data_IF_991975906044
#
_entry.id   IF_991975906044
#
_cell.length_a   1.000
_cell.length_b   1.000
_cell.length_c   1.000
_cell.angle_alpha   90.00
_cell.angle_beta   90.00
_cell.angle_gamma   90.00
#
_symmetry.space_group_name_H-M   'P 1'
#
loop_
_entity.id
_entity.type
_entity.pdbx_description
1 polymer ?
#
# COMPACT_ATOMS: atom_id res chain seq x y z
N UNK A 1 -13.40 -18.41 -14.16
CA UNK A 1 -13.48 -18.70 -13.08
C UNK A 1 -11.65 -17.92 -12.94
N UNK A 2 -11.38 -17.68 -11.53
CA UNK A 2 -10.18 -16.85 -11.10
C UNK A 2 -9.20 -18.03 -10.45
N UNK A 3 -8.35 -18.60 -10.56
CA UNK A 3 -7.52 -19.46 -9.32
C UNK A 3 -7.06 -18.81 -8.51
N UNK A 4 -7.34 -18.97 -7.03
CA UNK A 4 -6.85 -18.08 -5.55
C UNK A 4 -6.67 -19.45 -5.31
N UNK A 5 -5.37 -20.43 -5.22
CA UNK A 5 -4.88 -21.69 -4.66
C UNK A 5 -4.47 -21.53 -3.47
N UNK A 6 -3.59 -20.43 -3.39
CA UNK A 6 -3.05 -19.93 -1.71
C UNK A 6 -4.37 -19.04 -0.83
N UNK A 7 -4.75 -18.27 -1.24
CA UNK A 7 -5.99 -17.77 -0.27
C UNK A 7 -7.33 -18.46 -0.26
N UNK A 8 -7.75 -19.65 -1.33
CA UNK A 8 -8.34 -20.48 -0.49
C UNK A 8 -7.83 -21.56 0.40
N UNK A 9 -6.42 -22.04 0.28
CA UNK A 9 -5.74 -22.88 1.64
C UNK A 9 -5.40 -21.81 2.62
N UNK A 10 -5.33 -20.72 2.79
CA UNK A 10 -5.51 -19.99 3.55
C UNK A 10 -6.83 -19.86 4.51
N UNK A 11 -8.53 -19.79 3.51
CA UNK A 11 -9.09 -19.82 4.59
C UNK A 11 -9.74 -20.96 4.93
N UNK A 12 -9.02 -22.46 4.18
CA UNK A 12 -9.34 -23.31 4.89
C UNK A 12 -8.69 -23.87 5.79
N UNK A 13 -7.36 -23.03 6.33
CA UNK A 13 -6.54 -23.34 7.29
C UNK A 13 -6.54 -22.45 8.30
N UNK A 14 -7.60 -21.68 8.30
CA UNK A 14 -7.72 -20.28 8.94
C UNK A 14 -9.67 -20.03 9.40
N UNK A 15 -9.77 -18.90 9.54
CA UNK A 15 -11.03 -18.78 10.32
C UNK A 15 -11.80 -17.71 8.98
N UNK A 16 -12.95 -17.87 8.39
CA UNK A 16 -13.41 -17.14 7.20
C UNK A 16 -14.56 -16.70 7.53
N UNK A 17 -14.62 -15.13 7.78
CA UNK A 17 -15.80 -14.36 8.29
C UNK A 17 -16.34 -14.09 7.05
N UNK A 18 -18.02 -14.31 7.14
CA UNK A 18 -18.95 -14.30 5.88
C UNK A 18 -19.88 -13.00 6.04
N UNK A 19 -19.33 -12.24 7.25
CA UNK A 19 -19.86 -10.66 7.33
C UNK A 19 -19.08 -10.15 8.07
N UNK A 20 -18.26 -9.36 7.25
CA UNK A 20 -17.09 -8.58 7.58
C UNK A 20 -17.06 -6.91 6.42
N UNK A 21 -17.17 -5.98 7.31
CA UNK A 21 -17.35 -4.79 6.55
C UNK A 21 -15.93 -3.58 7.06
N UNK A 22 -15.89 -2.88 5.87
CA UNK A 22 -14.94 -1.87 6.00
C UNK A 22 -15.40 -0.41 6.60
N UNK A 23 -15.10 0.32 7.22
CA UNK A 23 -15.92 1.21 7.78
C UNK A 23 -16.46 2.72 6.83
N UNK A 24 -15.46 2.17 5.43
CA UNK A 24 -16.05 3.06 4.40
C UNK A 24 -15.82 2.31 2.96
N UNK A 25 -16.71 2.66 1.79
CA UNK A 25 -16.53 2.44 0.60
C UNK A 25 -15.31 2.60 -0.67
N UNK A 26 -14.23 3.83 0.04
CA UNK A 26 -13.34 4.06 -0.28
C UNK A 26 -12.02 4.09 0.42
N UNK A 27 -10.95 4.06 -0.11
CA UNK A 27 -9.75 3.55 -0.03
C UNK A 27 -8.79 4.28 1.64
N UNK A 28 -8.94 5.71 1.87
CA UNK A 28 -8.21 6.63 2.77
C UNK A 28 -9.22 6.76 3.77
N UNK A 29 -10.32 6.87 4.00
CA UNK A 29 -11.06 6.64 5.51
C UNK A 29 -11.24 5.15 6.10
N UNK A 30 -11.07 4.29 4.98
CA UNK A 30 -10.77 2.73 5.14
C UNK A 30 -9.42 2.44 5.97
N UNK A 31 -8.68 2.91 5.37
CA UNK A 31 -7.39 2.86 5.63
C UNK A 31 -6.83 3.72 7.34
N UNK A 32 -7.42 4.55 7.41
CA UNK A 32 -7.74 5.31 8.48
C UNK A 32 -8.11 4.59 9.61
N UNK A 33 -9.36 4.28 9.50
CA UNK A 33 -9.95 3.56 10.28
C UNK A 33 -9.27 2.08 11.12
N UNK A 34 -8.65 1.45 9.92
CA UNK A 34 -7.92 -0.02 10.26
C UNK A 34 -6.74 0.64 11.69
N UNK A 35 -5.49 1.54 10.64
CA UNK A 35 -4.94 1.79 11.77
C UNK A 35 -5.29 2.59 12.69
N UNK A 36 -6.05 3.12 12.95
CA UNK A 36 -6.43 4.41 14.21
C UNK A 36 -7.43 3.69 15.38
N UNK A 37 -8.58 3.00 14.49
CA UNK A 37 -9.33 1.93 15.53
C UNK A 37 -10.53 3.50 15.71
N UNK A 38 -10.24 4.22 14.70
CA UNK A 38 -11.55 4.93 14.84
C UNK A 38 -12.38 5.11 13.55
N UNK A 39 -13.72 5.31 13.86
CA UNK A 39 -14.51 5.85 12.72
C UNK A 39 -13.91 7.37 12.06
N UNK A 40 -13.95 6.90 10.37
CA UNK A 40 -13.38 8.22 9.60
C UNK A 40 -13.53 9.26 9.48
N UNK A 41 -15.06 9.30 9.67
CA UNK A 41 -15.66 10.81 10.10
C UNK A 41 -15.44 11.28 10.89
N UNK A 42 -14.34 10.65 12.19
CA UNK A 42 -13.92 11.54 13.13
C UNK A 42 -12.88 12.54 12.52
N UNK A 43 -11.62 11.80 11.54
CA UNK A 43 -10.73 12.58 11.11
C UNK A 43 -11.29 13.88 10.17
N UNK A 44 -9.87 14.76 9.62
CA UNK A 44 -10.59 16.01 9.25
C UNK A 44 -10.91 16.21 7.48
N UNK A 45 -10.83 15.11 7.07
CA UNK A 45 -11.48 14.04 5.75
C UNK A 45 -13.08 13.76 5.93
N UNK A 46 -13.70 14.38 4.95
CA UNK A 46 -15.51 14.31 5.22
C UNK A 46 -15.86 13.66 4.11
N UNK A 47 -15.22 13.53 2.76
CA UNK A 47 -15.50 12.79 1.32
C UNK A 47 -14.34 12.41 0.62
N UNK A 48 -14.27 11.89 0.14
CA UNK A 48 -13.31 11.65 -1.11
C UNK A 48 -11.80 10.81 -0.48
N UNK A 49 -11.23 10.85 -1.47
CA UNK A 49 -9.61 10.41 -0.67
C UNK A 49 -9.00 11.36 -0.86
N UNK A 50 -7.48 10.60 0.05
CA UNK A 50 -6.26 11.62 -0.60
C UNK A 50 -5.66 11.51 -1.89
N UNK A 51 -4.80 12.46 -2.55
CA UNK A 51 -3.76 11.85 -3.51
C UNK A 51 -2.68 12.07 -3.15
N UNK A 52 -1.76 11.97 -3.85
CA UNK A 52 -0.07 11.62 -3.97
C UNK A 52 1.01 12.65 -3.25
N UNK A 53 0.65 14.00 -3.48
CA UNK A 53 0.75 15.23 -2.99
C UNK A 53 -0.21 15.99 -2.17
N UNK A 54 -1.12 14.86 -1.28
CA UNK A 54 -1.68 15.42 0.10
C UNK A 54 -1.29 15.61 1.53
N UNK A 55 -1.04 16.19 2.16
CA UNK A 55 -0.70 15.99 3.29
C UNK A 55 -1.19 15.34 4.22
N UNK A 56 -0.67 14.05 5.44
CA UNK A 56 -0.57 13.38 6.29
C UNK A 56 -2.17 13.91 6.59
N UNK A 57 -2.71 12.86 7.54
CA UNK A 57 -4.48 13.17 7.53
C UNK A 57 -4.47 12.60 9.03
N UNK A 58 -3.52 11.59 9.47
CA UNK A 58 -3.33 11.17 10.97
C UNK A 58 -2.38 12.56 11.65
N UNK A 59 -2.75 12.36 12.75
CA UNK A 59 -2.09 13.38 13.76
C UNK A 59 -1.41 13.09 14.58
N UNK A 60 0.14 13.05 14.80
CA UNK A 60 1.45 12.27 15.22
C UNK A 60 0.96 11.61 16.66
N UNK A 61 0.24 12.52 17.21
CA UNK A 61 -0.36 12.03 18.62
C UNK A 61 -1.46 10.95 18.85
N UNK A 62 -2.30 10.80 17.71
CA UNK A 62 -3.29 9.56 17.34
C UNK A 62 -2.14 8.32 17.79
N UNK A 63 -2.73 7.70 18.55
CA UNK A 63 -2.18 6.29 18.38
C UNK A 63 -2.99 5.22 17.70
N UNK A 64 -1.92 5.00 17.19
CA UNK A 64 -2.25 3.62 15.69
C UNK A 64 -1.80 2.22 16.19
N UNK A 65 -2.31 1.39 15.53
CA UNK A 65 -2.23 -0.25 15.68
C UNK A 65 -0.46 -0.10 15.58
N UNK A 66 -0.01 0.17 15.14
CA UNK A 66 1.90 0.03 14.96
C UNK A 66 2.47 0.86 16.06
N UNK A 67 2.06 1.99 16.65
CA UNK A 67 2.37 2.23 17.61
C UNK A 67 1.90 1.66 18.94
N UNK A 68 1.04 1.48 19.09
CA UNK A 68 0.69 0.38 20.28
C UNK A 68 1.04 -0.54 20.27
N UNK A 69 1.53 -1.74 19.10
CA UNK A 69 2.32 -3.14 18.77
C UNK A 69 3.80 -2.49 19.58
N UNK A 70 4.35 -1.17 19.02
CA UNK A 70 5.40 -1.04 19.11
C UNK A 70 5.84 -0.65 20.52
N UNK A 71 5.11 -0.04 21.14
CA UNK A 71 5.19 0.08 22.79
C UNK A 71 5.22 -1.49 23.40
N UNK A 72 4.63 -2.13 23.02
CA UNK A 72 4.50 -3.75 23.60
C UNK A 72 5.97 -4.60 22.85
N UNK A 73 6.29 -3.80 22.40
CA UNK A 73 7.90 -4.72 22.29
C UNK A 73 7.75 -5.45 20.38
N UNK A 74 6.91 -5.07 19.57
CA UNK A 74 7.21 -5.29 18.48
C UNK A 74 7.75 -4.47 17.35
N UNK A 75 9.01 -5.20 15.99
CA UNK A 75 9.33 -4.67 15.51
C UNK A 75 7.89 -4.21 14.30
N UNK A 76 7.60 -3.12 13.72
CA UNK A 76 6.66 -2.63 12.85
C UNK A 76 7.04 -2.31 11.56
N UNK A 77 6.42 -2.73 10.56
CA UNK A 77 6.80 -2.48 9.33
C UNK A 77 5.41 -2.32 8.19
N UNK A 78 5.49 -1.39 7.49
CA UNK A 78 4.39 -0.79 6.79
C UNK A 78 4.72 -1.03 4.95
N UNK A 79 4.20 -2.16 4.48
CA UNK A 79 4.96 -2.20 2.78
C UNK A 79 3.85 -2.07 2.09
N UNK A 80 3.54 -1.50 0.83
CA UNK A 80 2.49 -1.09 0.36
C UNK A 80 2.13 0.28 0.11
N UNK A 81 0.91 0.17 -0.11
CA UNK A 81 0.22 1.25 -0.31
C UNK A 81 -0.37 2.11 0.81
N UNK A 82 0.62 3.79 0.88
CA UNK A 82 -0.09 4.26 2.41
C UNK A 82 -1.54 5.17 1.97
N UNK A 83 -1.62 5.69 1.34
CA UNK A 83 -2.87 6.74 0.72
C UNK A 83 -3.44 7.45 2.31
N UNK A 84 -2.63 7.71 3.08
CA UNK A 84 -2.82 8.58 3.90
C UNK A 84 -2.42 10.04 4.20
N UNK A 85 -1.56 10.34 3.03
CA UNK A 85 -1.01 11.60 2.79
C UNK A 85 0.37 11.62 3.60
N UNK A 86 1.14 12.45 3.05
CA UNK A 86 3.08 12.46 3.63
C UNK A 86 3.33 14.05 3.77
N UNK A 87 3.78 14.44 4.47
CA UNK A 87 4.40 15.59 4.76
C UNK A 87 3.46 16.58 5.46
N UNK A 88 3.60 17.86 6.04
CA UNK A 88 2.79 18.74 6.81
C UNK A 88 2.65 19.95 5.70
N UNK A 89 3.37 20.15 4.79
CA UNK A 89 3.01 21.35 3.74
C UNK A 89 1.71 20.93 2.96
N UNK A 90 1.00 22.23 2.53
CA UNK A 90 -0.25 21.90 1.90
C UNK A 90 -0.28 21.09 0.86
N UNK A 91 0.99 21.05 0.09
CA UNK A 91 1.53 20.03 -1.16
C UNK A 91 2.34 19.24 -0.55
N UNK A 92 2.65 17.61 -0.63
CA UNK A 92 3.64 17.19 -0.40
C UNK A 92 5.06 17.40 -1.11
N UNK A 93 5.97 17.44 -0.67
CA UNK A 93 7.38 18.31 -1.05
C UNK A 93 8.17 17.10 -1.41
N UNK A 94 8.23 16.31 -2.68
CA UNK A 94 8.63 15.08 -2.45
C UNK A 94 10.83 15.22 -2.67
N UNK A 95 11.19 16.53 -2.69
CA UNK A 95 12.50 16.98 -2.86
C UNK A 95 12.81 17.32 -1.15
N UNK A 96 12.01 16.81 0.45
CA UNK A 96 12.27 17.21 1.90
C UNK A 96 12.33 15.74 2.19
N UNK A 97 12.39 15.73 3.43
CA UNK A 97 11.81 14.17 4.12
C UNK A 97 10.44 14.22 4.52
N UNK A 98 9.72 13.31 4.10
CA UNK A 98 8.11 12.76 3.93
C UNK A 98 7.21 12.62 5.08
N UNK A 99 7.92 13.80 6.00
CA UNK A 99 7.61 13.54 7.50
C UNK A 99 6.53 15.17 7.88
N UNK A 100 5.82 14.63 8.73
CA UNK A 100 5.39 13.23 9.02
C UNK A 100 4.69 12.12 8.23
N UNK A 101 5.12 10.81 8.16
CA UNK A 101 4.81 10.01 7.06
C UNK A 101 4.58 8.39 8.05
N UNK A 102 4.38 7.46 7.42
CA UNK A 102 4.48 6.11 8.37
C UNK A 102 5.33 5.87 9.52
N UNK A 103 6.88 6.29 9.20
CA UNK A 103 7.85 6.17 10.49
C UNK A 103 6.90 7.53 11.76
N UNK A 104 6.78 8.08 11.24
CA UNK A 104 6.14 8.84 12.69
C UNK A 104 4.84 8.82 13.24
N UNK A 105 4.45 7.53 12.62
CA UNK A 105 2.89 6.87 12.99
C UNK A 105 2.94 5.58 13.57
N UNK A 106 4.31 5.20 14.04
CA UNK A 106 4.47 4.00 15.12
C UNK A 106 5.29 2.52 14.23
N UNK A 107 5.49 2.72 12.92
CA UNK A 107 5.80 1.96 12.09
C UNK A 107 7.89 2.34 12.37
N UNK A 108 8.09 0.99 11.70
CA UNK A 108 10.38 1.14 12.51
C UNK A 108 10.45 0.97 10.72
N UNK A 109 10.20 0.56 10.12
CA UNK A 109 10.01 0.57 8.17
C UNK A 109 9.08 1.07 7.56
N UNK A 110 9.15 1.74 6.61
CA UNK A 110 8.20 1.62 5.37
C UNK A 110 8.40 1.52 4.66
N UNK A 111 7.83 0.78 2.89
CA UNK A 111 8.53 0.84 1.84
C UNK A 111 7.08 0.87 0.97
N UNK A 112 6.92 1.42 -0.33
CA UNK A 112 5.66 1.49 -0.41
C UNK A 112 5.55 2.87 -1.70
N UNK A 113 4.25 2.82 -2.02
CA UNK A 113 3.68 4.25 -2.90
C UNK A 113 2.86 5.21 -2.43
N UNK A 114 2.90 6.15 -2.32
CA UNK A 114 2.07 7.19 -1.26
C UNK A 114 0.69 7.29 -1.74
N UNK A 115 0.13 6.79 -2.64
CA UNK A 115 -1.22 7.11 -2.49
C UNK A 115 -1.31 5.66 -3.80
N UNK A 116 -3.00 5.65 -4.16
CA UNK A 116 -3.13 4.56 -5.35
C UNK A 116 -2.53 4.50 -6.63
N UNK A 117 -1.95 3.11 -7.47
CA UNK A 117 -1.17 3.56 -8.42
C UNK A 117 -1.64 3.45 -9.43
N UNK A 118 -3.04 4.49 -9.85
CA UNK A 118 -3.61 5.30 -10.66
C UNK A 118 -3.37 6.83 -10.51
N UNK A 119 -2.45 7.29 -9.55
CA UNK A 119 -2.09 8.58 -9.03
C UNK A 119 -0.91 8.87 -8.30
N UNK A 120 -0.28 10.02 -9.48
CA UNK A 120 1.02 10.69 -9.18
C UNK A 120 0.78 11.05 -8.04
N UNK A 121 2.31 11.14 -7.37
CA UNK A 121 3.98 11.07 -8.31
C UNK A 121 3.87 9.56 -7.62
N UNK A 122 4.15 8.70 -9.21
CA UNK A 122 4.50 7.74 -9.24
C UNK A 122 5.94 7.50 -8.56
N UNK A 123 6.41 6.83 -7.67
CA UNK A 123 7.55 7.01 -6.80
C UNK A 123 7.51 5.97 -5.54
N UNK A 124 8.61 4.95 -5.69
CA UNK A 124 8.70 4.23 -4.17
C UNK A 124 9.38 5.51 -3.78
N UNK A 125 8.82 4.77 -1.81
CA UNK A 125 9.61 5.42 -0.62
C UNK A 125 9.73 4.64 0.42
N UNK A 126 11.17 4.98 0.70
CA UNK A 126 11.73 4.23 1.85
C UNK A 126 11.97 4.93 2.53
N UNK A 127 11.18 4.41 4.17
CA UNK A 127 11.07 5.31 5.25
C UNK A 127 10.40 7.25 5.11
N UNK A 128 11.25 7.79 5.02
CA UNK A 128 10.99 8.69 4.73
C UNK A 128 11.65 9.95 3.38
N UNK A 129 12.11 9.36 2.59
CA UNK A 129 12.34 9.43 1.25
C UNK A 129 12.14 8.66 0.46
N UNK A 130 11.95 9.17 -1.20
CA UNK A 130 11.44 8.54 -2.43
C UNK A 130 13.09 7.91 -2.74
N UNK A 131 12.88 6.41 -3.07
CA UNK A 131 14.00 5.63 -3.05
C UNK A 131 14.64 6.37 -5.16
N UNK A 132 13.46 6.66 -5.36
CA UNK A 132 14.17 7.64 -6.88
C UNK A 132 12.84 8.70 -7.05
N UNK A 133 13.39 10.03 -7.30
CA UNK A 133 12.86 11.17 -7.53
C UNK A 133 11.41 11.42 -8.43
N UNK A 134 10.58 11.71 -8.75
CA UNK A 134 9.78 11.74 -9.48
C UNK A 134 9.92 12.81 -10.18
N UNK A 135 11.12 12.72 -11.50
CA UNK A 135 11.85 13.91 -12.20
C UNK A 135 11.01 13.93 -13.41
N UNK A 136 10.96 12.68 -13.93
CA UNK A 136 9.86 12.49 -15.43
C UNK A 136 8.28 13.20 -15.21
N UNK A 137 7.69 12.97 -16.60
CA UNK A 137 6.35 12.79 -16.97
C UNK A 137 5.34 12.11 -17.36
N UNK A 138 4.72 11.05 -17.07
CA UNK A 138 3.96 10.15 -17.87
C UNK A 138 2.78 10.79 -18.28
N UNK A 139 2.47 10.33 -19.11
CA UNK A 139 1.16 10.59 -20.09
C UNK A 139 -0.20 9.80 -18.97
N UNK A 140 -1.38 10.08 -19.21
CA UNK A 140 -2.41 9.33 -18.70
C UNK A 140 -2.63 8.30 -19.41
N UNK A 141 -2.42 6.92 -18.57
CA UNK A 141 -2.91 5.79 -19.52
C UNK A 141 -4.31 5.98 -20.12
N UNK A 142 -4.58 5.49 -21.18
CA UNK A 142 -5.51 5.48 -22.01
C UNK A 142 -6.31 4.34 -21.22
N UNK A 143 -7.92 4.83 -20.98
CA UNK A 143 -8.95 4.10 -20.38
C UNK A 143 -9.40 2.69 -21.53
N UNK A 144 -9.02 1.54 -20.71
CA UNK A 144 -8.95 0.08 -20.84
C UNK A 144 -9.83 -0.69 -20.91
N UNK A 145 -10.29 -1.68 -20.52
CA UNK A 145 -10.54 -2.95 -19.64
C UNK A 145 -9.15 -3.02 -18.71
N UNK A 146 -8.14 -2.55 -19.04
CA UNK A 146 -7.28 -3.01 -18.16
C UNK A 146 -6.63 -1.73 -17.08
N UNK A 147 -8.04 -0.94 -17.09
CA UNK A 147 -7.78 0.59 -16.12
C UNK A 147 -7.09 1.46 -16.83
N UNK A 148 -6.69 2.44 -15.53
CA UNK A 148 -6.20 3.70 -16.43
C UNK A 148 -5.55 4.50 -15.05
N UNK A 149 -4.55 5.40 -15.52
CA UNK A 149 -3.86 5.78 -14.39
C UNK A 149 -3.69 7.51 -14.88
N UNK A 150 -3.40 8.45 -14.24
CA UNK A 150 -3.13 10.11 -14.16
C UNK A 150 -1.61 10.07 -14.94
N UNK A 151 -2.05 11.16 -15.64
CA UNK A 151 -0.85 12.06 -16.25
C UNK A 151 -0.21 12.61 -15.14
N UNK A 152 1.22 12.62 -14.94
CA UNK A 152 2.03 13.32 -13.64
C UNK A 152 3.51 12.57 -13.45
N UNK A 153 3.66 13.19 -12.65
CA UNK A 153 5.19 13.15 -12.20
C UNK A 153 5.37 11.15 -11.93
N UNK A 154 6.72 10.86 -12.34
CA UNK A 154 7.02 9.25 -12.28
C UNK A 154 8.68 9.17 -12.07
N UNK A 155 9.28 8.94 -11.42
CA UNK A 155 10.59 8.32 -10.77
C UNK A 155 11.13 7.41 -12.17
N UNK A 156 12.25 8.25 -12.32
CA UNK A 156 13.18 7.08 -13.88
C UNK A 156 13.07 5.62 -12.93
N UNK A 157 12.37 4.70 -14.14
CA UNK A 157 12.61 3.02 -14.20
C UNK A 157 11.47 2.83 -13.56
N UNK A 158 10.59 3.34 -12.87
CA UNK A 158 9.04 3.31 -11.88
C UNK A 158 7.98 2.63 -13.21
N UNK A 159 7.74 1.67 -13.38
CA UNK A 159 6.80 0.35 -13.79
C UNK A 159 5.51 -0.37 -13.07
N UNK A 160 4.41 0.30 -13.88
CA UNK A 160 3.21 -0.11 -13.01
C UNK A 160 3.36 -1.45 -12.67
N UNK A 161 3.09 -2.67 -13.82
CA UNK A 161 3.40 -3.97 -13.82
C UNK A 161 4.19 -4.40 -12.22
N UNK A 162 5.41 -3.56 -11.94
CA UNK A 162 6.80 -4.15 -11.47
C UNK A 162 5.93 -4.03 -9.75
N UNK A 163 5.05 -3.61 -9.64
CA UNK A 163 4.80 -3.26 -8.45
C UNK A 163 4.56 -4.01 -7.00
N UNK A 164 3.56 -4.50 -7.87
CA UNK A 164 2.74 -5.81 -7.19
C UNK A 164 4.29 -7.33 -6.55
N UNK A 165 5.20 -7.47 -7.69
CA UNK A 165 6.20 -8.25 -7.52
C UNK A 165 6.77 -7.43 -6.49
N UNK A 166 7.57 -6.34 -6.33
CA UNK A 166 8.44 -5.43 -5.67
C UNK A 166 8.02 -5.62 -4.09
N UNK A 167 6.70 -5.29 -4.06
CA UNK A 167 6.18 -5.14 -2.94
C UNK A 167 6.37 -6.44 -2.11
N UNK A 168 6.11 -7.84 -2.74
CA UNK A 168 6.44 -8.99 -2.36
C UNK A 168 7.69 -9.35 -1.84
N UNK A 169 8.48 -9.40 -2.90
CA UNK A 169 9.68 -8.99 -2.82
C UNK A 169 10.35 -8.76 -1.10
N UNK A 170 9.80 -7.14 -0.67
CA UNK A 170 10.18 -6.63 0.05
C UNK A 170 9.71 -7.15 1.46
N UNK A 171 8.45 -7.78 1.18
CA UNK A 171 8.02 -8.52 2.37
C UNK A 171 8.54 -9.35 3.05
N UNK A 172 9.08 -10.67 1.79
CA UNK A 172 9.50 -11.55 2.10
C UNK A 172 10.95 -11.40 2.41
N UNK A 173 11.84 -10.18 2.39
CA UNK A 173 13.08 -9.29 2.57
C UNK A 173 12.89 -9.05 4.25
N UNK A 174 12.34 -8.48 4.06
CA UNK A 174 11.58 -7.99 5.86
C UNK A 174 11.71 -9.20 6.93
N UNK A 175 10.91 -10.19 6.24
CA UNK A 175 10.31 -11.58 7.13
C UNK A 175 12.21 -12.07 7.56
N UNK A 176 12.21 -12.48 6.28
CA UNK A 176 13.67 -13.61 6.24
C UNK A 176 15.22 -12.71 7.40
N UNK A 177 14.87 -11.12 7.05
CA UNK A 177 16.02 -10.32 8.24
C UNK A 177 15.30 -10.12 9.65
N UNK A 178 14.41 -10.00 9.66
CA UNK A 178 13.51 -10.02 10.79
C UNK A 178 14.08 -11.18 11.49
N UNK A 179 13.59 -12.48 10.95
CA UNK A 179 13.89 -13.56 11.71
C UNK A 179 15.48 -13.99 11.67
N UNK A 180 16.35 -13.76 11.14
CA UNK A 180 17.74 -13.84 11.05
C UNK A 180 18.43 -13.25 11.98
N UNK A 181 17.83 -12.18 12.05
CA UNK A 181 18.48 -10.64 13.45
C UNK A 181 18.01 -10.46 14.45
N UNK A 182 16.67 -10.90 14.88
CA UNK A 182 15.67 -10.80 15.96
C UNK A 182 15.27 -11.86 15.96
N UNK A 183 14.94 -13.14 16.05
CA UNK A 183 13.99 -14.30 15.87
C UNK A 183 13.34 -14.43 17.25
N UNK A 184 14.14 -13.88 18.54
CA UNK A 184 12.88 -14.13 19.64
C UNK A 184 11.72 -12.65 19.97
N UNK A 185 12.42 -11.48 18.82
CA UNK A 185 11.27 -10.27 18.66
C UNK A 185 9.82 -10.11 17.60
N UNK A 186 8.69 -10.38 18.18
CA UNK A 186 7.67 -10.09 17.33
C UNK A 186 7.89 -9.30 16.09
N UNK A 187 7.19 -9.58 14.99
CA UNK A 187 6.68 -8.25 13.76
C UNK A 187 5.77 -8.23 13.98
N UNK A 188 5.01 -6.91 13.49
CA UNK A 188 3.58 -6.51 12.58
C UNK A 188 4.14 -5.70 11.45
N UNK A 189 3.58 -6.61 10.74
CA UNK A 189 3.30 -5.65 9.02
C UNK A 189 2.53 -5.91 8.83
N UNK A 190 1.80 -4.49 8.45
CA UNK A 190 1.10 -3.97 7.25
C UNK A 190 0.99 -4.19 5.95
N UNK A 191 0.87 -5.48 5.66
CA UNK A 191 1.49 -5.28 4.06
C UNK A 191 0.13 -5.02 3.09
N UNK A 192 -0.20 -3.84 2.64
CA UNK A 192 -0.84 -3.11 2.09
C UNK A 192 -1.29 -3.11 0.42
N UNK A 193 -1.69 -4.37 0.27
CA UNK A 193 -1.56 -4.20 -1.60
C UNK A 193 -2.32 -3.15 -2.50
N UNK A 194 -1.79 -2.93 -3.85
CA UNK A 194 -2.38 -1.72 -4.45
C UNK A 194 -3.29 -2.86 -5.63
N UNK A 195 -2.86 -3.35 -5.62
CA UNK A 195 -3.58 -4.35 -6.58
C UNK A 195 -4.52 -4.70 -5.68
N UNK A 196 -6.36 -5.24 -6.49
CA UNK A 196 -6.30 -5.73 -8.44
C UNK A 196 -6.94 -4.02 -8.27
N UNK A 197 -6.34 -2.79 -7.49
CA UNK A 197 -6.99 -1.70 -7.91
C UNK A 197 -6.08 -0.87 -9.48
N UNK A 198 -6.89 -0.27 -10.37
CA UNK A 198 -6.22 0.11 -11.35
C UNK A 198 -5.17 0.82 -11.10
N UNK A 199 -3.91 0.97 -12.19
CA UNK A 199 -4.64 0.64 -13.21
C UNK A 199 -3.90 -1.15 -13.29
N UNK A 200 -4.90 -2.00 -14.12
CA UNK A 200 -4.89 -3.24 -14.22
C UNK A 200 -3.60 -3.58 -14.57
N UNK A 201 -2.68 -4.15 -13.90
CA UNK A 201 -0.57 -4.20 -14.25
C UNK A 201 -0.58 -5.08 -13.85
N UNK A 202 -0.92 -6.67 -14.08
CA UNK A 202 -0.66 -7.87 -13.98
C UNK A 202 0.85 -8.39 -14.51
N UNK A 203 1.59 -8.31 -13.64
CA UNK A 203 3.18 -8.89 -14.01
C UNK A 203 2.62 -10.45 -15.16
N UNK A 204 4.02 -10.32 -15.93
CA UNK A 204 4.04 -11.13 -17.67
C UNK A 204 3.63 -12.84 -16.80
N UNK A 205 4.19 -12.70 -15.98
CA UNK A 205 3.80 -14.73 -14.83
C UNK A 205 2.60 -15.23 -15.31
N UNK A 206 1.76 -14.38 -14.42
CA UNK A 206 0.49 -14.34 -14.47
C UNK A 206 -1.01 -13.96 -15.34
N UNK A 207 0.02 -13.53 -16.73
CA UNK A 207 -1.03 -13.23 -17.66
C UNK A 207 -1.71 -14.72 -18.48
N UNK A 208 -2.78 -14.43 -18.89
CA UNK A 208 -3.72 -15.43 -18.97
C UNK A 208 -4.18 -16.50 -17.90
N UNK A 209 -3.66 -16.67 -16.55
CA UNK A 209 -4.45 -17.70 -15.83
C UNK A 209 -5.28 -17.79 -15.98
N UNK A 210 -6.01 -16.69 -15.37
CA UNK A 210 -7.84 -16.85 -15.05
C UNK A 210 -8.77 -16.34 -16.46
N UNK A 211 -9.42 -16.86 -16.13
CA UNK A 211 -10.89 -16.99 -17.57
C UNK A 211 -11.67 -15.62 -16.97
N UNK A 212 -10.73 -14.34 -16.68
CA UNK A 212 -11.81 -13.15 -16.23
C UNK A 212 -10.68 -12.10 -16.91
N UNK A 213 -10.37 -12.10 -17.92
CA UNK A 213 -9.16 -11.19 -18.10
C UNK A 213 -8.10 -10.73 -17.30
N UNK A 214 -7.22 -9.25 -17.68
CA UNK A 214 -5.88 -8.73 -16.82
C UNK A 214 -6.80 -8.49 -15.37
N UNK A 215 -8.05 -8.24 -15.23
CA UNK A 215 -8.48 -8.07 -14.09
C UNK A 215 -8.38 -9.33 -12.79
N UNK A 216 -8.93 -10.46 -13.58
CA UNK A 216 -8.87 -11.98 -13.04
C UNK A 216 -7.04 -12.17 -12.81
N UNK A 217 -6.32 -11.93 -13.74
CA UNK A 217 -5.04 -12.33 -13.65
C UNK A 217 -4.15 -11.57 -12.57
N UNK A 218 -4.87 -9.88 -12.20
CA UNK A 218 -3.95 -9.47 -11.30
C UNK A 218 -4.46 -10.13 -10.18
N UNK A 219 -5.84 -10.32 -9.84
CA UNK A 219 -6.38 -11.15 -8.84
C UNK A 219 -5.10 -12.52 -8.38
N UNK A 220 -4.94 -12.98 -9.42
CA UNK A 220 -4.00 -14.43 -9.13
C UNK A 220 -2.71 -14.06 -8.76
N UNK A 221 -2.46 -12.85 -9.51
CA UNK A 221 -1.03 -12.10 -9.01
C UNK A 221 -1.06 -11.74 -7.13
N UNK A 222 -2.68 -11.07 -6.70
CA UNK A 222 -2.60 -11.24 -5.57
C UNK A 222 -2.68 -12.45 -4.77
N UNK A 223 -2.95 -13.88 -5.29
CA UNK A 223 -3.02 -14.76 -5.12
C UNK A 223 -1.68 -15.37 -4.66
N UNK A 224 -0.67 -15.24 -5.47
CA UNK A 224 0.76 -15.48 -5.80
C UNK A 224 1.91 -14.70 -4.73
N UNK A 225 1.26 -13.91 -4.53
CA UNK A 225 1.56 -12.91 -3.31
C UNK A 225 1.04 -13.25 -1.80
N UNK A 226 0.27 -14.05 -1.50
CA UNK A 226 0.05 -14.70 -0.61
C UNK A 226 0.64 -16.41 -0.26
#
# INVERSE_FOLDING_TARGET
>A
KIPTLNMDRLAAEGMRFTDAHSPSAVCTPTRYGVLTGRYCWRSRMKRGVLNGYSPALIDTRRMTVASLLKQHGYATACIGKWHLGLGSNKKTDYNKPLTPGPNALGFDYFYGIPASLDMTPYCYIENDRPVAKPTLTTEAGKATEDGWWRAGAIAPGFKHVEVLPRLTEKAVEYIDNHTGKSPDRPFFMYFALPAPHCPIAPADFVKGRSKAGGYGDFVVEVDWTV
#
